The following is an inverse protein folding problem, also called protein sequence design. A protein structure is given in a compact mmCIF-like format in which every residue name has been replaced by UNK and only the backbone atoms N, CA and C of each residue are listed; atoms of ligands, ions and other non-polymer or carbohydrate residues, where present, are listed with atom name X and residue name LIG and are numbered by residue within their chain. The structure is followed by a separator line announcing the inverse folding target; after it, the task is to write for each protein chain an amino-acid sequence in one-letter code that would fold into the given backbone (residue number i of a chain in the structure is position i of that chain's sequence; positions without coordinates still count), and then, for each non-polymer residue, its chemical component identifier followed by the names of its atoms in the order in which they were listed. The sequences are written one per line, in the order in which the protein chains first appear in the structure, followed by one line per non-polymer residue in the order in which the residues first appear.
data_IF_853222132159
#
_entry.id   IF_853222132159
#
_cell.length_a   1.000
_cell.length_b   1.000
_cell.length_c   1.000
_cell.angle_alpha   90.00
_cell.angle_beta   90.00
_cell.angle_gamma   90.00
#
_symmetry.space_group_name_H-M   'P 1'
#
loop_
_entity.id
_entity.type
_entity.pdbx_description
1 polymer ?
#
# COMPACT_ATOMS: atom_id res chain seq x y z
N UNK A 1 -39.77 18.07 36.28
CA UNK A 1 -38.41 17.17 36.97
C UNK A 1 -38.33 16.05 36.76
N UNK A 2 -37.77 15.13 35.54
CA UNK A 2 -37.57 13.85 35.16
C UNK A 2 -36.08 13.83 35.24
N UNK A 3 -35.02 13.38 35.72
CA UNK A 3 -34.17 12.83 36.52
C UNK A 3 -33.59 11.77 35.09
N UNK A 4 -33.18 12.00 34.05
CA UNK A 4 -32.82 10.67 33.12
C UNK A 4 -31.05 10.40 33.92
N UNK A 5 -30.83 9.29 34.11
CA UNK A 5 -29.94 8.76 35.06
C UNK A 5 -29.93 7.66 34.09
N UNK A 6 -28.44 7.33 33.21
CA UNK A 6 -28.01 6.47 32.39
C UNK A 6 -26.79 6.66 31.55
N UNK A 7 -25.53 6.87 32.08
CA UNK A 7 -23.99 6.72 31.13
C UNK A 7 -23.45 5.88 31.72
N UNK A 8 -23.83 4.73 32.08
CA UNK A 8 -23.55 3.31 32.10
C UNK A 8 -23.33 2.50 30.70
N UNK A 9 -24.01 2.16 30.28
CA UNK A 9 -24.28 1.54 28.75
C UNK A 9 -23.28 2.01 27.83
N UNK A 10 -23.78 3.28 27.22
CA UNK A 10 -23.64 3.70 26.03
C UNK A 10 -21.42 3.74 26.74
N UNK A 11 -21.18 3.75 27.86
CA UNK A 11 -19.48 3.63 27.85
C UNK A 11 -19.03 2.26 27.82
N UNK A 12 -19.44 1.19 27.62
CA UNK A 12 -19.10 -0.08 27.79
C UNK A 12 -19.44 -0.68 25.82
N UNK A 13 -20.55 0.34 24.94
CA UNK A 13 -20.38 -0.22 23.88
C UNK A 13 -18.91 0.51 23.13
N UNK A 14 -18.95 0.95 23.51
CA UNK A 14 -17.32 2.43 22.97
C UNK A 14 -16.16 1.43 22.80
N UNK A 15 -16.16 1.10 24.17
CA UNK A 15 -14.71 0.42 24.32
C UNK A 15 -14.44 -1.16 23.86
N UNK A 16 -15.50 -1.90 23.55
CA UNK A 16 -15.62 -3.27 22.57
C UNK A 16 -15.38 -2.97 21.23
N UNK A 17 -15.71 -1.70 20.46
CA UNK A 17 -15.27 -0.87 19.45
C UNK A 17 -13.71 -1.32 19.06
N UNK A 18 -13.46 -0.65 20.22
CA UNK A 18 -11.74 -0.45 20.16
C UNK A 18 -10.87 -1.55 20.13
N UNK A 19 -10.76 -2.74 20.60
CA UNK A 19 -10.43 -3.99 20.81
C UNK A 19 -10.60 -4.62 19.28
N UNK A 20 -11.26 -4.80 18.50
CA UNK A 20 -11.14 -5.02 17.34
C UNK A 20 -9.54 -5.16 16.29
N UNK A 21 -8.66 -6.39 16.59
CA UNK A 21 -7.45 -6.15 16.60
C UNK A 21 -7.66 -6.51 14.52
N UNK A 22 -6.34 -5.58 14.48
CA UNK A 22 -6.38 -5.36 12.99
C UNK A 22 -5.15 -6.52 13.10
N UNK A 23 -5.56 -7.60 12.74
CA UNK A 23 -4.62 -8.68 12.68
C UNK A 23 -3.84 -8.19 10.74
N UNK A 24 -2.71 -7.71 11.04
CA UNK A 24 -1.69 -7.45 10.05
C UNK A 24 -1.64 -8.74 9.83
N UNK A 25 -2.18 -9.31 8.34
CA UNK A 25 -1.73 -10.53 7.89
C UNK A 25 -0.18 -10.11 6.83
N UNK A 26 0.27 -10.51 7.67
CA UNK A 26 1.97 -10.48 7.28
C UNK A 26 1.79 -11.08 5.91
N UNK A 27 1.94 -11.16 4.40
CA UNK A 27 1.40 -11.82 3.22
C UNK A 27 3.44 -12.11 3.45
N UNK A 28 3.86 -13.58 2.92
CA UNK A 28 5.19 -13.85 2.80
C UNK A 28 5.66 -13.14 1.59
N UNK A 29 6.29 -12.19 1.51
CA UNK A 29 7.51 -11.45 0.47
C UNK A 29 7.82 -12.46 -0.26
N UNK A 30 7.77 -12.86 -1.49
CA UNK A 30 7.58 -13.46 -2.50
C UNK A 30 9.11 -13.15 -2.51
N UNK A 31 10.46 -14.18 -3.07
CA UNK A 31 11.75 -13.84 -2.86
C UNK A 31 12.43 -13.13 -4.27
N UNK A 32 13.14 -12.55 -3.72
CA UNK A 32 13.91 -11.25 -4.32
C UNK A 32 13.73 -11.54 -6.02
N UNK A 33 12.02 -10.84 -6.56
CA UNK A 33 12.40 -11.03 -7.93
C UNK A 33 13.79 -10.36 -8.36
N UNK A 34 14.59 -10.25 -8.97
CA UNK A 34 15.33 -9.65 -9.64
C UNK A 34 14.94 -8.94 -10.94
N UNK A 35 14.95 -7.56 -10.81
CA UNK A 35 14.86 -6.81 -11.76
C UNK A 35 14.84 -7.09 -13.32
N UNK A 36 13.88 -7.00 -14.23
CA UNK A 36 14.58 -7.50 -15.53
C UNK A 36 15.47 -6.65 -16.11
N UNK A 37 16.72 -7.08 -16.91
CA UNK A 37 17.44 -5.87 -17.48
C UNK A 37 17.11 -5.11 -18.07
N UNK A 38 16.26 -4.86 -18.54
CA UNK A 38 15.66 -3.15 -19.68
C UNK A 38 15.23 -2.66 -18.23
N UNK A 39 14.91 -2.81 -16.96
CA UNK A 39 14.33 -2.02 -15.82
C UNK A 39 15.65 -0.66 -15.92
N UNK A 40 15.32 0.77 -16.09
CA UNK A 40 16.41 1.18 -15.75
C UNK A 40 16.34 1.36 -14.17
N UNK A 41 17.99 1.75 -14.07
CA UNK A 41 19.10 1.57 -12.73
C UNK A 41 19.61 2.82 -12.15
N UNK A 42 19.75 3.83 -13.36
CA UNK A 42 19.77 4.92 -12.95
C UNK A 42 19.19 6.01 -13.62
N UNK A 43 19.19 7.58 -12.72
CA UNK A 43 18.38 8.41 -13.42
C UNK A 43 18.89 8.86 -15.22
N UNK A 44 19.54 8.72 -15.22
CA UNK A 44 20.01 8.92 -16.88
C UNK A 44 19.71 7.98 -18.03
N UNK A 45 19.42 6.78 -17.29
CA UNK A 45 19.05 5.22 -17.77
C UNK A 45 17.14 5.59 -17.69
N UNK A 46 16.95 5.90 -16.68
CA UNK A 46 15.19 6.44 -16.37
C UNK A 46 14.83 8.02 -17.75
N UNK A 47 15.45 8.76 -17.46
CA UNK A 47 15.27 8.84 -18.77
C UNK A 47 15.42 8.63 -20.18
N UNK A 48 16.27 8.32 -20.72
CA UNK A 48 16.83 7.77 -22.16
C UNK A 48 15.60 6.40 -22.06
N UNK A 49 14.52 6.01 -20.66
CA UNK A 49 13.60 4.79 -21.18
C UNK A 49 12.30 5.63 -21.69
N UNK A 50 12.09 7.11 -20.81
CA UNK A 50 11.13 7.96 -20.92
C UNK A 50 11.48 8.51 -22.15
N UNK A 51 12.24 9.13 -22.89
CA UNK A 51 12.16 9.78 -23.63
C UNK A 51 11.97 8.17 -24.87
N UNK A 52 12.60 7.06 -24.82
CA UNK A 52 11.92 5.64 -25.88
C UNK A 52 10.60 5.17 -25.68
N UNK A 53 10.43 5.11 -24.28
CA UNK A 53 8.91 4.28 -24.38
C UNK A 53 8.03 4.87 -23.60
N UNK A 54 8.25 6.45 -23.47
CA UNK A 54 7.49 7.04 -22.08
C UNK A 54 7.42 6.45 -20.82
N UNK A 55 6.76 7.35 -19.74
CA UNK A 55 6.66 7.19 -18.16
C UNK A 55 6.28 5.55 -17.97
N UNK A 56 6.00 4.60 -18.69
CA UNK A 56 5.37 3.69 -18.49
C UNK A 56 5.72 2.52 -19.68
N UNK A 57 6.40 1.08 -19.26
CA UNK A 57 6.35 0.42 -19.95
C UNK A 57 5.98 -1.07 -19.36
N UNK A 58 5.01 -1.96 -20.16
CA UNK A 58 4.71 -3.43 -19.54
C UNK A 58 5.05 -4.05 -20.72
N UNK A 59 6.41 -5.49 -20.10
CA UNK A 59 6.31 -6.79 -20.77
C UNK A 59 6.37 -7.58 -20.36
N UNK A 60 5.64 -8.18 -20.64
CA UNK A 60 5.08 -9.92 -20.27
C UNK A 60 4.36 -9.60 -19.13
N UNK A 61 4.78 -10.19 -17.56
CA UNK A 61 4.42 -10.07 -16.66
C UNK A 61 4.83 -9.36 -15.81
N UNK A 62 5.66 -8.16 -16.24
CA UNK A 62 6.28 -6.93 -15.27
C UNK A 62 6.16 -5.60 -16.05
N UNK A 63 5.93 -4.73 -15.25
CA UNK A 63 5.80 -3.33 -15.58
C UNK A 63 6.80 -2.58 -14.65
N UNK A 64 7.17 -1.42 -15.31
CA UNK A 64 7.74 -0.24 -14.96
C UNK A 64 7.60 0.79 -14.82
N UNK A 65 7.77 1.79 -13.79
CA UNK A 65 6.59 2.94 -14.02
C UNK A 65 7.88 3.76 -13.54
N UNK A 66 8.55 4.91 -14.54
CA UNK A 66 9.59 6.17 -14.15
C UNK A 66 8.58 7.39 -13.74
N UNK A 67 9.42 8.18 -13.00
CA UNK A 67 8.89 9.45 -12.47
C UNK A 67 9.85 10.55 -12.32
N UNK A 68 9.26 12.08 -13.06
CA UNK A 68 10.14 12.58 -13.29
C UNK A 68 10.78 13.17 -11.49
#
# INVERSE_FOLDING_TARGET
MKKYTAPAAAAMLLTALLTGGMTAHAEPQPPDLEAPDWVPSSFAEALDFDNTYGTVRIVDNAVCIVQP
#
